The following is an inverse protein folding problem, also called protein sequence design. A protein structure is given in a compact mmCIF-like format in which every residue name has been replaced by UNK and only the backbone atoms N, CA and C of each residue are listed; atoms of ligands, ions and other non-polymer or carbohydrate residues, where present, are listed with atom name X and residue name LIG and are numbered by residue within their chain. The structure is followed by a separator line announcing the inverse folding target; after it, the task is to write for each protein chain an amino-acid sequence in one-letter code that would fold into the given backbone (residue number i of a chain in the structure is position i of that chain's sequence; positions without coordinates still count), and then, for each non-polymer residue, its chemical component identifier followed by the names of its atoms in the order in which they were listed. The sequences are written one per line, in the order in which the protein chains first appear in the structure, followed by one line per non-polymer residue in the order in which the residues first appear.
data_IF_730551317051
#
_entry.id   IF_730551317051
#
_cell.length_a   1.000
_cell.length_b   1.000
_cell.length_c   1.000
_cell.angle_alpha   90.00
_cell.angle_beta   90.00
_cell.angle_gamma   90.00
#
_symmetry.space_group_name_H-M   'P 1'
#
loop_
_entity.id
_entity.type
_entity.pdbx_description
1 polymer ?
#
# COMPACT_ATOMS: atom_id res chain seq x y z
N UNK A 1 -9.97 10.31 -9.03
CA UNK A 1 -10.58 10.23 -7.53
C UNK A 1 -12.49 11.07 -7.95
N UNK A 2 -12.26 11.80 -8.77
CA UNK A 2 -13.69 12.33 -8.82
C UNK A 2 -15.22 11.70 -8.34
N UNK A 3 -14.53 10.14 -8.66
CA UNK A 3 -15.65 9.32 -8.35
C UNK A 3 -16.38 9.13 -6.69
N UNK A 4 -15.23 9.79 -5.62
CA UNK A 4 -15.86 9.38 -4.68
C UNK A 4 -16.81 10.85 -4.47
N UNK A 5 -16.93 12.03 -5.20
CA UNK A 5 -18.18 12.60 -4.95
C UNK A 5 -19.34 12.42 -5.33
N UNK A 6 -19.64 11.01 -5.67
CA UNK A 6 -20.55 10.67 -6.16
C UNK A 6 -21.10 9.30 -5.35
N UNK A 7 -20.53 9.34 -4.40
CA UNK A 7 -20.89 8.58 -3.04
C UNK A 7 -22.43 8.59 -2.45
N UNK A 8 -23.40 7.62 -2.23
CA UNK A 8 -24.12 7.51 -1.60
C UNK A 8 -24.30 8.53 -0.05
N UNK A 9 -25.08 9.17 0.27
CA UNK A 9 -24.76 9.94 1.89
C UNK A 9 -24.90 9.34 2.67
N UNK A 10 -23.44 9.69 3.34
CA UNK A 10 -23.10 9.14 4.80
C UNK A 10 -22.15 9.80 5.21
N UNK A 11 -22.46 9.81 7.02
CA UNK A 11 -21.42 10.37 7.44
C UNK A 11 -20.14 10.39 7.30
N UNK A 12 -19.44 9.31 6.71
CA UNK A 12 -18.18 8.63 6.28
C UNK A 12 -18.12 7.50 5.78
N UNK A 13 -16.82 7.89 4.75
CA UNK A 13 -16.50 6.66 3.52
C UNK A 13 -15.25 6.34 3.83
N UNK A 14 -14.92 4.94 4.21
CA UNK A 14 -13.64 5.02 4.62
C UNK A 14 -13.02 3.41 3.93
N UNK A 15 -11.69 3.44 3.19
CA UNK A 15 -11.36 1.71 2.94
C UNK A 15 -11.13 1.07 4.35
N UNK A 16 -10.97 -0.13 4.62
CA UNK A 16 -10.72 -1.50 5.46
C UNK A 16 -9.04 -1.44 5.91
N UNK A 17 -8.73 -1.07 6.69
CA UNK A 17 -7.18 -1.75 6.98
C UNK A 17 -6.78 -3.21 6.54
N UNK A 18 -6.58 -3.74 5.24
CA UNK A 18 -6.36 -4.69 5.09
C UNK A 18 -5.36 -5.45 5.93
N UNK A 19 -4.34 -4.60 6.17
CA UNK A 19 -2.97 -5.33 6.53
C UNK A 19 -2.81 -5.96 7.94
N UNK A 20 -4.43 -5.68 8.95
CA UNK A 20 -4.54 -5.89 10.12
C UNK A 20 -4.98 -7.28 10.10
N UNK A 21 -4.08 -8.32 10.95
CA UNK A 21 -4.73 -9.47 11.14
C UNK A 21 -5.22 -9.33 12.26
N UNK A 22 -5.96 -10.90 13.00
CA UNK A 22 -6.76 -10.41 13.94
C UNK A 22 -8.39 -11.54 13.81
N UNK A 23 -9.18 -10.85 14.96
CA UNK A 23 -10.39 -11.06 14.69
C UNK A 23 -11.35 -10.62 14.06
N UNK A 24 -12.60 -10.91 13.97
CA UNK A 24 -13.48 -10.44 13.35
C UNK A 24 -13.62 -8.36 13.27
N UNK A 25 -13.61 -8.35 14.60
CA UNK A 25 -13.74 -6.99 14.58
C UNK A 25 -12.28 -6.68 14.31
N UNK A 26 -11.16 -6.66 14.64
CA UNK A 26 -9.36 -6.36 14.05
C UNK A 26 -10.14 -6.37 12.25
N UNK A 27 -10.24 -7.06 11.38
CA UNK A 27 -10.58 -7.09 10.39
C UNK A 27 -11.74 -6.36 9.85
N UNK A 28 -12.68 -5.95 10.56
CA UNK A 28 -13.66 -4.88 10.29
C UNK A 28 -12.90 -3.26 10.38
N UNK A 29 -11.49 -3.46 10.62
CA UNK A 29 -10.72 -1.70 11.09
C UNK A 29 -11.03 -0.97 9.52
N UNK A 30 -11.33 0.13 9.63
CA UNK A 30 -11.23 1.01 8.95
C UNK A 30 -9.48 1.89 9.20
N UNK A 31 -9.37 2.32 7.69
CA UNK A 31 -7.90 2.79 7.56
C UNK A 31 -8.24 4.55 7.50
N UNK A 32 -7.35 5.09 8.23
CA UNK A 32 -7.87 6.58 7.90
C UNK A 32 -6.99 7.14 7.13
N UNK A 33 -6.04 6.79 6.03
CA UNK A 33 -5.37 7.21 5.07
C UNK A 33 -6.08 8.23 4.30
N UNK A 34 -7.54 7.54 4.26
CA UNK A 34 -8.52 8.57 3.23
C UNK A 34 -9.74 8.45 3.25
N UNK A 35 -10.33 9.30 3.71
CA UNK A 35 -11.41 9.33 4.32
C UNK A 35 -12.24 10.58 3.41
N UNK A 36 -13.68 10.35 3.26
CA UNK A 36 -14.59 11.39 2.28
C UNK A 36 -15.98 11.60 3.56
N UNK A 37 -15.94 13.09 3.72
CA UNK A 37 -16.51 12.91 4.90
C UNK A 37 -17.70 14.07 4.81
N UNK A 38 -18.98 14.10 5.04
CA UNK A 38 -20.40 14.62 4.58
C UNK A 38 -20.13 15.24 6.04
N UNK A 39 -20.02 16.78 5.76
CA UNK A 39 -19.90 17.96 6.92
C UNK A 39 -21.67 17.67 7.74
N UNK A 40 -21.14 17.75 8.92
CA UNK A 40 -21.95 17.49 10.05
C UNK A 40 -21.94 18.57 11.51
N UNK A 41 -22.54 19.25 11.86
CA UNK A 41 -22.23 19.90 13.18
C UNK A 41 -22.57 18.55 14.54
N UNK A 42 -23.69 17.46 13.71
CA UNK A 42 -23.64 16.34 14.96
C UNK A 42 -22.67 15.87 15.17
N UNK A 43 -22.08 15.66 14.06
CA UNK A 43 -21.15 14.85 14.21
C UNK A 43 -19.39 15.19 13.94
N UNK A 44 -19.55 16.30 13.90
CA UNK A 44 -18.50 17.23 14.82
C UNK A 44 -18.38 17.22 16.10
N UNK A 45 -19.60 17.21 16.47
CA UNK A 45 -19.31 17.41 18.04
C UNK A 45 -19.35 16.11 19.17
N UNK A 46 -19.78 14.98 18.36
CA UNK A 46 -19.88 13.20 18.34
C UNK A 46 -17.66 13.24 18.61
N UNK A 47 -17.49 13.88 17.12
CA UNK A 47 -15.84 13.51 17.36
C UNK A 47 -14.78 14.14 18.73
N UNK A 48 -15.46 15.67 18.94
CA UNK A 48 -14.99 16.57 19.56
C UNK A 48 -15.31 15.95 21.12
N UNK A 49 -16.31 15.45 21.42
CA UNK A 49 -16.36 14.58 22.78
C UNK A 49 -15.81 13.17 22.79
N UNK A 50 -15.53 12.67 21.53
CA UNK A 50 -14.43 11.23 22.04
C UNK A 50 -13.19 11.55 22.01
N UNK A 51 -12.69 12.91 21.15
CA UNK A 51 -11.11 13.61 21.13
C UNK A 51 -11.03 13.74 23.29
N UNK A 52 -12.09 14.60 23.27
CA UNK A 52 -11.77 14.40 25.00
C UNK A 52 -11.58 13.67 25.82
N UNK A 53 -12.13 12.58 25.30
CA UNK A 53 -12.04 11.16 26.04
C UNK A 53 -10.91 10.36 25.64
N UNK A 54 -10.00 10.58 24.79
CA UNK A 54 -9.11 9.94 23.80
C UNK A 54 -7.90 9.98 25.16
N UNK A 55 -7.27 8.08 25.20
CA UNK A 55 -6.50 8.13 25.86
C UNK A 55 -5.01 9.03 25.27
N UNK A 56 -3.80 9.06 25.57
CA UNK A 56 -2.84 9.66 25.07
C UNK A 56 -1.63 8.99 24.47
N UNK A 57 -2.69 7.70 24.17
CA UNK A 57 -1.86 6.70 23.13
C UNK A 57 -2.74 6.46 21.99
N UNK A 58 -4.05 6.98 22.19
CA UNK A 58 -4.90 6.64 21.00
C UNK A 58 -4.76 7.89 19.71
N UNK A 59 -4.75 7.43 19.02
CA UNK A 59 -4.30 7.90 17.57
C UNK A 59 -6.13 8.20 16.34
N UNK A 60 -6.10 9.11 15.74
CA UNK A 60 -6.78 9.14 15.03
C UNK A 60 -7.70 7.55 13.98
N UNK A 61 -7.01 6.85 14.03
CA UNK A 61 -7.47 5.25 13.51
C UNK A 61 -7.78 5.08 14.40
N UNK A 62 -7.66 4.70 15.94
CA UNK A 62 -8.74 4.02 17.09
C UNK A 62 -9.82 4.81 17.05
N UNK A 63 -9.74 6.62 17.69
CA UNK A 63 -10.86 6.50 17.52
C UNK A 63 -11.87 6.93 16.49
N UNK A 64 -11.35 7.02 15.23
CA UNK A 64 -12.50 7.19 14.25
C UNK A 64 -13.04 4.99 13.58
N UNK A 65 -12.39 4.44 14.11
CA UNK A 65 -13.15 2.90 14.66
C UNK A 65 -13.79 2.58 15.73
N UNK A 66 -13.83 3.48 16.66
CA UNK A 66 -14.94 3.66 18.23
C UNK A 66 -15.95 4.05 17.53
N UNK A 67 -16.08 5.15 16.08
CA UNK A 67 -17.07 5.74 16.23
C UNK A 67 -17.73 5.29 15.06
N UNK A 68 -17.12 4.58 13.84
CA UNK A 68 -17.54 4.15 12.30
C UNK A 68 -16.99 2.63 11.98
N UNK A 69 -16.38 1.93 12.78
CA UNK A 69 -16.33 0.76 12.17
C UNK A 69 -17.39 -0.13 11.57
N UNK A 70 -18.54 0.29 12.17
CA UNK A 70 -19.79 -0.49 11.72
C UNK A 70 -20.61 0.10 11.01
N UNK A 71 -20.56 1.86 11.05
CA UNK A 71 -21.69 2.05 10.17
C UNK A 71 -20.88 2.85 9.18
N UNK A 72 -19.59 3.00 8.84
CA UNK A 72 -19.06 3.79 7.77
C UNK A 72 -19.42 3.05 6.27
N UNK A 73 -19.45 3.99 5.39
CA UNK A 73 -19.31 3.26 3.89
C UNK A 73 -18.00 2.99 3.45
N UNK A 74 -17.73 1.33 3.48
CA UNK A 74 -16.48 0.51 3.02
C UNK A 74 -16.36 1.57 1.94
N UNK A 75 -14.85 1.72 1.43
CA UNK A 75 -14.66 2.02 -0.25
C UNK A 75 -13.44 0.91 -0.19
N UNK A 76 -13.51 0.58 -1.54
CA UNK A 76 -12.54 -0.40 -1.89
C UNK A 76 -10.85 -0.43 -1.57
N UNK A 77 -10.48 -1.28 -0.91
CA UNK A 77 -9.15 -0.73 -0.29
C UNK A 77 -7.98 -1.06 -1.74
N UNK A 78 -8.13 -1.66 -1.77
CA UNK A 78 -6.93 -1.79 -3.43
C UNK A 78 -6.99 -0.55 -4.27
N UNK A 79 -7.72 0.38 -4.32
CA UNK A 79 -7.89 0.97 -4.78
C UNK A 79 -7.58 2.47 -4.35
N UNK A 80 -8.02 2.37 -2.90
CA UNK A 80 -7.91 3.94 -2.08
C UNK A 80 -7.14 3.70 -0.81
N UNK A 81 -6.39 2.30 -0.45
CA UNK A 81 -5.40 2.33 0.79
C UNK A 81 -4.20 1.43 0.78
N UNK A 82 -3.55 1.61 -0.83
CA UNK A 82 -2.40 0.46 -0.87
C UNK A 82 -1.30 1.12 0.12
N UNK A 83 -1.02 0.31 0.89
CA UNK A 83 0.65 0.47 1.49
C UNK A 83 1.90 0.17 0.79
N UNK A 84 2.63 1.40 0.61
CA UNK A 84 4.12 1.06 -0.02
C UNK A 84 4.82 0.25 0.47
N UNK A 85 4.62 -0.07 2.08
CA UNK A 85 5.57 -1.41 2.60
C UNK A 85 4.58 -2.21 1.77
N UNK A 86 3.88 -2.83 0.96
CA UNK A 86 2.95 -3.83 0.74
C UNK A 86 3.88 -4.49 -0.89
N UNK A 87 4.92 -3.71 -1.54
CA UNK A 87 6.51 -4.37 -2.28
C UNK A 87 7.08 -4.48 -1.64
N UNK A 88 7.50 -4.74 -0.60
CA UNK A 88 8.33 -5.91 0.03
C UNK A 88 7.88 -6.63 0.73
N UNK A 89 6.56 -6.86 0.63
CA UNK A 89 6.09 -8.10 1.81
C UNK A 89 6.22 -9.49 0.45
N UNK A 90 5.87 -10.67 1.22
CA UNK A 90 6.11 -11.92 0.32
C UNK A 90 5.13 -12.63 0.21
N UNK A 91 3.99 -12.03 1.07
CA UNK A 91 2.88 -12.58 1.02
C UNK A 91 1.60 -11.74 0.50
N UNK A 92 0.83 -11.46 -0.40
CA UNK A 92 0.40 -10.63 -1.01
C UNK A 92 -1.64 -10.87 -0.96
N UNK A 93 -1.88 -12.07 -0.03
CA UNK A 93 -2.86 -12.44 0.33
C UNK A 93 -4.15 -11.31 0.61
N UNK A 94 -3.59 -10.85 2.25
CA UNK A 94 -4.23 -9.81 2.52
C UNK A 94 -4.67 -8.09 1.82
N UNK A 95 -3.81 -7.97 1.11
CA UNK A 95 -4.17 -6.78 -0.07
C UNK A 95 -5.06 -7.46 -1.17
N UNK A 96 -4.56 -8.37 -1.59
CA UNK A 96 -5.19 -9.23 -2.74
C UNK A 96 -6.85 -9.42 -2.52
N UNK A 97 -6.87 -9.61 -1.44
CA UNK A 97 -8.07 -10.36 -0.63
C UNK A 97 -8.31 -11.73 -1.32
N UNK A 98 -7.00 -12.55 -1.98
CA UNK A 98 -7.39 -13.91 -2.53
C UNK A 98 -5.94 -14.47 -2.64
N UNK A 99 -5.99 -16.00 -1.98
CA UNK A 99 -5.07 -16.85 -2.04
C UNK A 99 -4.22 -17.30 -3.19
N UNK A 100 -4.97 -16.99 -4.37
CA UNK A 100 -5.20 -17.59 -5.31
C UNK A 100 -4.47 -16.62 -6.54
N UNK A 101 -4.78 -15.44 -6.36
CA UNK A 101 -4.52 -14.33 -7.27
C UNK A 101 -2.83 -14.20 -6.97
N UNK A 102 -2.23 -14.11 -8.16
CA UNK A 102 -0.34 -13.80 -8.06
C UNK A 102 -0.46 -12.18 -8.25
N UNK A 103 0.90 -12.26 -7.68
CA UNK A 103 0.97 -10.84 -7.61
C UNK A 103 1.64 -9.95 -8.26
N UNK A 104 1.39 -9.07 -8.98
CA UNK A 104 1.70 -8.28 -10.00
C UNK A 104 1.90 -7.02 -9.61
N UNK A 105 3.10 -6.35 -9.37
CA UNK A 105 3.15 -4.91 -8.79
C UNK A 105 3.09 -3.55 -9.77
N UNK A 106 2.92 -3.88 -10.95
CA UNK A 106 3.24 -3.24 -12.07
C UNK A 106 1.13 -2.85 -12.49
N UNK A 107 0.36 -4.23 -12.32
CA UNK A 107 -0.53 -4.10 -12.36
C UNK A 107 -1.45 -3.42 -11.05
N UNK A 108 -1.19 -3.98 -10.06
CA UNK A 108 -1.56 -3.65 -8.63
C UNK A 108 -1.12 -2.02 -8.83
N UNK A 109 -0.48 -0.81 -9.06
CA UNK A 109 0.22 0.05 -9.23
C UNK A 109 -1.00 0.97 -10.15
N UNK A 110 -0.80 0.11 -11.26
CA UNK A 110 -2.08 0.80 -12.23
C UNK A 110 -3.84 0.72 -11.85
N UNK A 111 -4.11 -0.47 -10.67
CA UNK A 111 -5.20 0.17 -10.09
C UNK A 111 -5.29 1.21 -9.17
N UNK A 112 -4.08 1.12 -8.30
CA UNK A 112 -4.68 2.32 -6.93
C UNK A 112 -4.67 3.98 -7.50
N UNK A 113 -5.77 4.55 -6.57
CA UNK A 113 -5.31 5.76 -6.80
C UNK A 113 -4.49 6.48 -5.69
N UNK A 114 -4.74 6.10 -4.58
CA UNK A 114 -3.75 6.42 -3.35
C UNK A 114 -3.05 5.65 -2.36
N UNK A 115 -1.25 5.99 -2.45
CA UNK A 115 -0.41 5.14 -1.89
C UNK A 115 -0.11 5.67 -0.66
N UNK A 116 0.04 4.69 0.82
CA UNK A 116 0.24 5.72 1.67
C UNK A 116 1.93 5.14 2.12
N UNK A 117 2.97 6.17 2.34
CA UNK A 117 4.09 5.59 2.40
C UNK A 117 4.17 5.41 3.97
N UNK A 118 4.10 3.93 3.98
CA UNK A 118 4.30 3.18 5.79
C UNK A 118 5.79 2.32 5.89
N UNK A 119 6.83 2.97 4.98
CA UNK A 119 7.86 2.23 5.10
C UNK A 119 9.01 2.46 6.44
N UNK A 120 8.32 2.60 7.54
CA UNK A 120 9.39 2.71 8.72
C UNK A 120 10.02 1.42 9.34
N UNK A 121 11.41 1.71 8.94
CA UNK A 121 12.02 3.41 9.44
C UNK A 121 12.79 4.00 8.23
N UNK A 122 11.94 3.44 7.05
CA UNK A 122 12.57 4.59 5.63
C UNK A 122 12.02 6.14 5.72
N UNK A 123 12.70 6.79 5.78
CA UNK A 123 12.19 8.31 5.80
C UNK A 123 11.33 8.50 4.72
N UNK A 124 10.13 9.05 5.79
CA UNK A 124 8.94 9.74 4.66
C UNK A 124 9.75 10.28 3.10
N UNK A 125 9.49 10.06 1.96
CA UNK A 125 9.86 11.17 0.94
C UNK A 125 9.50 12.85 0.91
N UNK A 126 9.17 13.00 1.27
CA UNK A 126 9.23 15.01 1.67
C UNK A 126 10.02 15.08 3.14
N UNK A 127 11.18 14.25 3.30
CA UNK A 127 12.06 14.50 4.43
C UNK A 127 13.13 15.15 3.29
N UNK A 128 13.52 16.37 3.59
CA UNK A 128 14.88 17.06 2.68
C UNK A 128 16.10 16.48 3.06
N UNK A 129 16.48 16.17 4.23
CA UNK A 129 17.42 16.24 4.55
C UNK A 129 17.68 14.80 5.08
N UNK A 130 18.34 13.53 4.56
CA UNK A 130 18.49 12.64 5.43
C UNK A 130 19.63 12.23 5.83
N UNK A 131 19.71 11.64 7.40
CA UNK A 131 20.77 11.00 7.76
C UNK A 131 21.28 9.92 7.42
N UNK A 132 22.33 9.54 8.17
CA UNK A 132 22.89 8.23 7.91
C UNK A 132 22.19 7.19 8.14
N UNK A 133 21.60 7.24 9.13
CA UNK A 133 20.74 6.26 9.87
C UNK A 133 19.43 5.72 8.58
N UNK A 134 18.72 7.78 8.05
CA UNK A 134 17.70 6.98 6.91
C UNK A 134 18.72 6.49 5.92
N UNK A 135 19.70 6.71 5.33
CA UNK A 135 20.41 6.23 4.42
C UNK A 135 20.38 4.10 4.64
N UNK A 136 21.06 4.30 5.91
CA UNK A 136 20.84 2.91 6.62
C UNK A 136 19.76 2.30 6.17
N UNK A 137 18.91 2.51 6.87
CA UNK A 137 17.54 2.01 6.80
C UNK A 137 16.64 2.16 5.12
N UNK A 138 17.31 2.71 4.45
CA UNK A 138 16.48 2.82 2.89
C UNK A 138 17.42 1.16 2.41
N UNK A 139 18.54 1.50 2.02
CA UNK A 139 19.42 0.35 1.89
C UNK A 139 18.86 -1.24 2.29
N UNK A 140 18.93 -1.18 3.69
CA UNK A 140 18.06 -1.96 4.61
C UNK A 140 16.86 -3.20 4.42
N UNK A 141 15.95 -1.58 3.81
CA UNK A 141 14.84 -2.14 3.70
C UNK A 141 13.82 -2.00 2.38
N UNK A 142 14.98 -1.75 1.32
CA UNK A 142 14.53 -1.71 -0.34
C UNK A 142 14.11 -3.25 -0.54
N UNK A 143 13.33 -3.70 -1.13
CA UNK A 143 12.40 -4.94 -1.25
C UNK A 143 13.35 -5.43 -2.49
N UNK A 144 13.80 -6.48 -2.45
CA UNK A 144 14.76 -7.33 -3.41
C UNK A 144 14.31 -8.35 -4.72
N UNK A 145 14.62 -8.13 -5.59
CA UNK A 145 14.61 -9.07 -6.40
C UNK A 145 14.05 -10.59 -5.93
N UNK A 146 13.21 -10.76 -7.19
CA UNK A 146 12.30 -12.54 -6.84
C UNK A 146 13.09 -13.40 -7.27
N UNK A 147 13.68 -14.68 -7.46
CA UNK A 147 13.59 -15.73 -8.47
C UNK A 147 12.50 -16.53 -9.05
N UNK A 148 11.86 -15.75 -10.24
CA UNK A 148 10.68 -16.27 -10.86
C UNK A 148 11.20 -17.09 -11.63
N UNK A 149 9.83 -18.45 -11.47
CA UNK A 149 10.53 -19.05 -12.96
C UNK A 149 9.82 -18.62 -14.75
N UNK A 150 10.64 -18.85 -15.64
CA UNK A 150 10.60 -18.13 -16.71
C UNK A 150 9.20 -18.69 -17.54
N UNK A 151 7.74 -17.39 -17.77
CA UNK A 151 7.32 -17.90 -18.54
C UNK A 151 7.24 -18.77 -19.44
N UNK A 152 7.48 -19.75 -19.93
CA UNK A 152 7.26 -20.18 -21.51
C UNK A 152 6.12 -19.85 -22.28
N UNK A 153 6.99 -18.73 -23.20
CA UNK A 153 6.24 -18.17 -24.48
C UNK A 153 5.81 -19.49 -25.25
N UNK A 154 4.44 -19.72 -25.47
CA UNK A 154 4.38 -20.86 -25.87
C UNK A 154 3.96 -20.56 -27.64
N UNK A 155 5.20 -20.60 -27.87
CA UNK A 155 5.36 -20.82 -29.69
C UNK A 155 4.56 -21.72 -30.05
N UNK A 156 3.92 -22.05 -30.82
CA UNK A 156 3.27 -22.70 -31.69
C UNK A 156 3.96 -23.32 -32.41
N UNK A 157 4.90 -24.63 -32.13
CA UNK A 157 5.85 -25.43 -33.19
C UNK A 157 5.51 -26.65 -32.57
N UNK A 158 4.69 -27.46 -33.20
CA UNK A 158 5.02 -28.69 -33.11
C UNK A 158 6.22 -29.59 -33.55
N UNK A 159 7.20 -29.74 -32.94
CA UNK A 159 8.32 -30.64 -32.61
C UNK A 159 8.53 -31.85 -31.72
N UNK A 160 8.11 -32.71 -32.47
CA UNK A 160 8.16 -34.32 -31.31
C UNK A 160 9.62 -34.05 -30.82
N UNK A 161 9.98 -35.08 -30.29
CA UNK A 161 10.93 -35.45 -29.79
C UNK A 161 12.15 -35.19 -29.01
N UNK A 162 12.76 -35.00 -27.82
CA UNK A 162 14.06 -34.97 -26.94
C UNK A 162 13.73 -34.14 -25.69
N UNK A 163 14.09 -35.04 -24.34
CA UNK A 163 14.46 -35.14 -23.20
C UNK A 163 13.87 -33.47 -22.35
N UNK A 164 12.69 -34.13 -21.41
CA UNK A 164 12.54 -32.96 -20.29
C UNK A 164 13.61 -32.62 -20.06
N UNK A 165 14.42 -31.99 -20.02
CA UNK A 165 15.93 -31.46 -19.84
C UNK A 165 15.01 -30.20 -18.54
N UNK A 166 14.47 -30.55 -17.76
CA UNK A 166 13.98 -29.66 -16.45
C UNK A 166 14.96 -28.60 -15.97
N UNK A 167 16.03 -27.92 -16.94
CA UNK A 167 17.12 -27.12 -16.49
C UNK A 167 16.20 -25.78 -16.33
N UNK A 168 16.19 -25.54 -14.91
CA UNK A 168 15.45 -24.62 -12.94
C UNK A 168 15.91 -23.27 -14.25
N UNK A 169 15.59 -22.97 -15.35
CA UNK A 169 15.24 -21.55 -15.69
C UNK A 169 14.72 -20.25 -14.97
N UNK A 170 15.40 -20.01 -14.20
CA UNK A 170 14.89 -18.99 -13.19
C UNK A 170 15.51 -17.63 -13.82
N UNK A 171 14.55 -16.77 -13.35
CA UNK A 171 14.57 -15.57 -14.31
C UNK A 171 14.61 -14.53 -13.01
N UNK A 172 15.37 -13.48 -12.82
CA UNK A 172 15.21 -12.20 -11.51
C UNK A 172 14.19 -11.39 -12.30
N UNK A 173 13.57 -11.57 -11.20
CA UNK A 173 12.14 -10.19 -11.23
C UNK A 173 12.50 -8.96 -10.17
N UNK A 174 12.57 -7.61 -10.83
CA UNK A 174 12.86 -6.83 -10.17
C UNK A 174 11.46 -5.66 -9.75
N UNK A 175 10.65 -6.22 -10.48
CA UNK A 175 9.18 -4.98 -10.54
C UNK A 175 9.53 -4.55 -9.34
N UNK A 176 8.66 -5.40 -8.14
CA UNK A 176 8.51 -4.85 -6.83
C UNK A 176 9.53 -3.65 -6.63
N UNK A 177 10.87 -3.99 -6.49
CA UNK A 177 11.56 -3.30 -6.16
C UNK A 177 12.00 -1.83 -6.94
N UNK A 178 11.95 -2.01 -8.64
CA UNK A 178 11.76 -0.57 -9.32
C UNK A 178 10.40 -0.03 -8.64
N UNK A 179 9.33 -0.53 -9.06
CA UNK A 179 8.14 0.17 -8.58
C UNK A 179 8.27 1.27 -7.18
N UNK A 180 9.02 0.65 -5.97
CA UNK A 180 9.18 1.05 -4.64
C UNK A 180 9.94 2.11 -4.99
N UNK A 181 11.51 1.70 -5.59
CA UNK A 181 11.84 3.17 -5.54
C UNK A 181 11.38 3.85 -6.60
N UNK A 182 10.71 3.83 -7.64
CA UNK A 182 9.69 5.06 -8.55
C UNK A 182 8.81 5.62 -7.39
N UNK A 183 8.28 5.26 -6.72
CA UNK A 183 7.30 5.71 -6.33
C UNK A 183 7.89 7.21 -5.04
N UNK A 184 8.97 6.75 -4.69
CA UNK A 184 9.91 7.48 -3.36
C UNK A 184 10.44 8.40 -4.40
N UNK A 185 11.03 8.10 -5.94
CA UNK A 185 11.73 9.29 -6.58
C UNK A 185 10.61 10.51 -7.13
N UNK A 186 9.58 9.65 -8.31
CA UNK A 186 8.30 10.71 -8.16
C UNK A 186 7.71 11.87 -7.45
N UNK A 187 7.55 11.07 -6.36
CA UNK A 187 7.16 11.87 -4.72
C UNK A 187 8.01 13.10 -5.07
N UNK A 188 9.44 12.68 -4.41
CA UNK A 188 10.53 13.74 -4.29
C UNK A 188 10.72 14.78 -5.50
N UNK A 189 10.82 14.21 -6.74
CA UNK A 189 10.38 15.07 -8.22
C UNK A 189 9.00 16.20 -8.24
N UNK A 190 8.16 15.66 -7.93
CA UNK A 190 6.77 16.46 -7.73
C UNK A 190 6.84 17.41 -6.83
N UNK A 191 7.34 17.40 -6.01
CA UNK A 191 7.40 18.32 -4.58
C UNK A 191 8.61 19.09 -4.86
N UNK A 192 9.72 19.52 -6.04
CA UNK A 192 10.53 20.21 -6.03
C UNK A 192 11.85 19.81 -4.36
N UNK A 193 11.60 18.68 -4.14
CA UNK A 193 12.66 18.02 -2.82
C UNK A 193 14.07 17.86 -3.88
N UNK A 194 14.56 18.57 -5.46
CA UNK A 194 15.52 17.77 -5.93
C UNK A 194 16.72 17.75 -5.33
N UNK A 195 17.29 18.36 -4.54
CA UNK A 195 18.52 17.83 -3.74
C UNK A 195 18.38 16.98 -2.38
N UNK A 196 17.80 16.12 -3.11
CA UNK A 196 18.93 14.51 -2.14
C UNK A 196 19.45 13.83 -3.44
N UNK A 197 21.05 13.98 -3.48
CA UNK A 197 21.61 12.48 -3.72
C UNK A 197 20.97 11.84 -4.14
N UNK A 198 21.20 11.05 -4.89
CA UNK A 198 20.52 9.06 -5.32
C UNK A 198 20.96 8.65 -4.55
N UNK A 199 20.25 8.55 -2.75
CA UNK A 199 20.58 7.12 -2.20
C UNK A 199 19.47 6.16 -2.97
N UNK A 200 18.72 6.23 -3.73
CA UNK A 200 17.88 5.28 -4.85
C UNK A 200 18.44 4.85 -6.11
N UNK A 201 19.66 5.75 -6.20
CA UNK A 201 20.50 5.67 -7.58
C UNK A 201 21.08 4.48 -7.91
N UNK A 202 22.22 3.93 -7.04
CA UNK A 202 23.30 3.53 -6.70
C UNK A 202 23.51 2.28 -6.59
#
# INVERSE_FOLDING_TARGET
MDELFHLPPCPIAMPRAYWLIGNETTKKALASHVMVIQPSVQEFDRIQKEIKLADKDEYDMELLNKLYRNTALVLPHRQYTMLSSEFRETNHSLYLGSDTEEWDPIAALSEVKTIHFSDYPVPKPWKKFLTYDDRQNIIKLEPKCEMKKKKKKKNNKKNKDGDDDDSNDKEEDCSGRDVWRDLYADFKKRKGVSHVESAFLT
#
